data_IF_612431829091
#
_entry.id   IF_612431829091
#
_cell.length_a   1.000
_cell.length_b   1.000
_cell.length_c   1.000
_cell.angle_alpha   90.00
_cell.angle_beta   90.00
_cell.angle_gamma   90.00
#
_symmetry.space_group_name_H-M   'P 1'
#
loop_
_entity.id
_entity.type
_entity.pdbx_description
1 polymer ?
#
# COMPACT_ATOMS: atom_id res chain seq x y z
N UNK A 1 13.49 -10.01 -16.49
CA UNK A 1 14.01 -8.46 -16.90
C UNK A 1 12.52 -7.88 -16.45
N UNK A 2 12.37 -7.49 -14.85
CA UNK A 2 10.86 -6.02 -14.72
C UNK A 2 10.69 -5.55 -15.95
N UNK A 3 9.26 -5.80 -16.61
CA UNK A 3 8.93 -4.16 -17.31
C UNK A 3 8.48 -3.67 -16.27
N UNK A 4 9.05 -2.56 -16.43
CA UNK A 4 8.48 -1.26 -15.29
C UNK A 4 7.60 -0.55 -16.04
N UNK A 5 7.39 -0.53 -17.58
CA UNK A 5 6.27 -0.16 -17.56
C UNK A 5 4.76 -0.43 -17.00
N UNK A 6 4.80 -1.58 -17.31
CA UNK A 6 3.36 -2.29 -17.22
C UNK A 6 3.09 -2.23 -15.68
N UNK A 7 4.20 -2.57 -14.47
CA UNK A 7 4.11 -2.57 -12.90
C UNK A 7 2.97 -1.28 -12.58
N UNK A 8 3.09 -0.01 -12.91
CA UNK A 8 1.92 0.82 -12.23
C UNK A 8 0.69 0.95 -12.82
N UNK A 9 0.20 0.16 -14.23
CA UNK A 9 -1.05 -0.46 -14.64
C UNK A 9 -1.19 -1.49 -13.74
N UNK A 10 -0.12 -2.40 -13.82
CA UNK A 10 -1.02 -3.85 -13.19
C UNK A 10 -1.25 -3.18 -11.11
N UNK A 11 -0.43 -2.75 -10.90
CA UNK A 11 -0.79 -2.29 -9.73
C UNK A 11 -1.94 -1.44 -9.29
N UNK A 12 -2.57 -0.70 -10.46
CA UNK A 12 -4.03 -0.33 -10.13
C UNK A 12 -4.98 -0.85 -10.40
N UNK A 13 -4.93 -1.98 -11.26
CA UNK A 13 -5.72 -3.08 -11.55
C UNK A 13 -6.14 -4.43 -10.74
N UNK A 14 -4.67 -4.34 -10.04
CA UNK A 14 -5.14 -5.64 -9.17
C UNK A 14 -4.96 -5.48 -7.45
N UNK A 15 -4.77 -4.56 -6.77
CA UNK A 15 -4.33 -4.07 -5.83
C UNK A 15 -6.09 -4.17 -4.57
N UNK A 16 -5.90 -4.73 -3.95
CA UNK A 16 -6.89 -4.88 -3.45
C UNK A 16 -7.41 -3.60 -2.57
N UNK A 17 -6.55 -2.92 -1.96
CA UNK A 17 -6.46 -1.81 -0.88
C UNK A 17 -7.39 -0.43 -1.80
N UNK A 18 -6.90 -0.59 -3.10
CA UNK A 18 -7.41 0.29 -4.03
C UNK A 18 -9.13 0.26 -4.45
N UNK A 19 -9.68 -1.21 -4.21
CA UNK A 19 -10.88 -1.77 -4.34
C UNK A 19 -11.42 -1.18 -3.27
N UNK A 20 -10.89 -1.26 -2.21
CA UNK A 20 -11.78 -1.06 -0.82
C UNK A 20 -11.89 0.32 -0.84
N UNK A 21 -10.62 1.50 -0.83
CA UNK A 21 -10.78 2.41 -1.31
C UNK A 21 -12.29 3.27 -1.58
N UNK A 22 -12.15 2.60 -3.29
CA UNK A 22 -13.60 2.73 -4.23
C UNK A 22 -14.83 2.59 -3.68
N UNK A 23 -15.02 1.71 -2.54
CA UNK A 23 -16.04 0.89 -1.93
C UNK A 23 -16.10 2.30 -0.92
N UNK A 24 -15.30 3.01 -0.17
CA UNK A 24 -15.44 3.97 0.77
C UNK A 24 -16.32 5.17 -0.38
N UNK A 25 -15.73 5.43 -1.66
CA UNK A 25 -15.92 6.45 -2.17
C UNK A 25 -17.53 6.38 -2.61
N UNK A 26 -18.03 4.85 -2.90
CA UNK A 26 -19.26 4.57 -3.32
C UNK A 26 -20.44 4.63 -1.96
N UNK A 27 -19.85 4.44 -0.68
CA UNK A 27 -20.51 4.56 0.64
C UNK A 27 -20.66 5.92 0.80
N UNK A 28 -20.13 7.03 0.09
CA UNK A 28 -19.96 7.89 0.93
C UNK A 28 -21.06 9.03 -0.09
N UNK A 29 -20.92 8.71 -1.58
CA UNK A 29 -21.77 8.75 -2.61
C UNK A 29 -23.23 8.44 -2.15
N UNK A 30 -23.28 7.74 -1.22
CA UNK A 30 -24.70 6.93 -0.98
C UNK A 30 -24.82 7.95 0.21
N UNK A 31 -24.25 7.94 1.18
CA UNK A 31 -24.47 8.86 2.39
C UNK A 31 -24.67 10.08 1.76
N UNK A 32 -23.80 10.97 0.77
CA UNK A 32 -24.74 12.11 0.59
C UNK A 32 -25.65 12.37 -0.08
N UNK A 33 -26.26 11.32 -1.12
CA UNK A 33 -28.12 11.19 -1.64
C UNK A 33 -28.62 10.64 -0.79
N UNK A 34 -28.33 10.04 0.53
CA UNK A 34 -29.49 9.73 1.61
C UNK A 34 -29.83 11.32 2.12
N UNK A 35 -28.62 12.13 2.64
CA UNK A 35 -28.80 13.23 3.19
C UNK A 35 -29.48 14.10 2.04
N UNK A 36 -29.36 13.99 0.69
CA UNK A 36 -30.39 14.79 -0.04
C UNK A 36 -31.91 14.82 0.25
N UNK A 37 -32.05 13.41 0.33
CA UNK A 37 -33.51 13.03 0.10
C UNK A 37 -34.52 13.01 1.73
N UNK A 38 -33.70 13.57 2.76
CA UNK A 38 -33.98 14.15 3.82
C UNK A 38 -34.59 15.60 3.75
N UNK A 39 -34.73 16.14 2.60
CA UNK A 39 -35.87 17.60 2.17
C UNK A 39 -37.15 17.13 1.89
N UNK A 40 -37.21 16.03 1.74
CA UNK A 40 -38.61 15.17 0.83
C UNK A 40 -39.18 15.14 2.86
N UNK A 41 -40.96 15.30 2.84
CA UNK A 41 -41.31 14.47 4.15
C UNK A 41 -41.31 13.56 4.46
N UNK A 42 -41.07 13.27 5.47
CA UNK A 42 -41.26 11.58 5.71
C UNK A 42 -42.46 11.13 6.11
N UNK A 43 -42.95 10.19 5.12
CA UNK A 43 -44.53 9.47 5.34
C UNK A 43 -44.58 8.55 6.17
N UNK A 44 -45.54 8.07 7.32
CA UNK A 44 -45.79 7.11 8.23
C UNK A 44 -46.56 6.45 7.73
N UNK A 45 -47.24 5.17 7.07
CA UNK A 45 -48.60 4.55 7.84
C UNK A 45 -48.24 3.51 8.50
N UNK A 46 -49.61 3.59 9.44
CA UNK A 46 -49.13 2.62 11.08
C UNK A 46 -50.72 1.40 10.78
N UNK A 47 -50.96 0.34 10.77
CA UNK A 47 -52.04 -0.51 10.96
C UNK A 47 -52.08 -0.71 12.42
N UNK A 48 -52.95 -0.93 13.22
CA UNK A 48 -52.65 -1.62 14.41
C UNK A 48 -54.14 -2.09 14.98
N UNK A 49 -54.01 -3.40 14.76
CA UNK A 49 -55.77 -4.50 15.65
C UNK A 49 -55.56 -3.33 17.23
N UNK A 50 -57.09 -2.80 17.36
CA UNK A 50 -57.78 -2.82 18.50
C UNK A 50 -58.08 -4.20 19.14
N UNK A 51 -57.18 -4.64 20.21
CA UNK A 51 -57.97 -5.64 20.58
C UNK A 51 -58.73 -5.57 22.14
N UNK A 52 -59.98 -6.26 22.30
CA UNK A 52 -60.90 -6.05 23.16
C UNK A 52 -61.20 -7.19 24.19
N UNK A 53 -60.92 -8.16 25.11
CA UNK A 53 -61.25 -9.37 25.63
C UNK A 53 -60.73 -9.90 25.08
N UNK A 54 -59.63 -10.29 24.47
CA UNK A 54 -59.23 -11.17 23.31
C UNK A 54 -59.62 -11.44 22.03
N UNK A 55 -60.26 -10.42 21.35
CA UNK A 55 -60.79 -10.21 20.39
C UNK A 55 -60.23 -9.13 19.63
N UNK A 56 -59.91 -8.82 17.89
CA UNK A 56 -60.33 -7.58 17.51
C UNK A 56 -60.83 -7.14 17.25
N UNK A 57 -61.25 -6.10 17.85
CA UNK A 57 -62.52 -4.75 18.15
C UNK A 57 -62.32 -3.96 16.84
N UNK A 58 -61.42 -3.71 16.56
CA UNK A 58 -61.39 -2.62 15.51
C UNK A 58 -60.28 -1.99 15.02
N UNK A 59 -59.91 -1.56 13.86
CA UNK A 59 -58.25 -1.33 13.19
C UNK A 59 -58.05 0.09 13.24
N UNK A 60 -57.12 0.57 13.75
CA UNK A 60 -56.48 2.10 13.47
C UNK A 60 -55.62 2.11 12.69
N UNK A 61 -55.69 2.97 11.67
CA UNK A 61 -54.87 3.51 10.18
C UNK A 61 -54.44 4.69 11.05
N UNK A 62 -53.21 5.30 10.81
CA UNK A 62 -52.18 5.99 11.44
C UNK A 62 -51.79 6.59 10.04
N UNK A 63 -51.93 7.74 9.92
CA UNK A 63 -51.12 8.91 8.53
C UNK A 63 -50.37 9.63 9.42
N UNK A 64 -48.65 9.72 9.29
CA UNK A 64 -47.66 11.00 9.89
C UNK A 64 -47.44 11.44 9.01
N UNK A 65 -47.31 12.52 8.78
CA UNK A 65 -46.52 13.37 7.89
C UNK A 65 -45.67 14.22 8.49
N UNK A 66 -44.55 14.18 8.37
CA UNK A 66 -43.07 14.38 9.21
C UNK A 66 -42.79 15.99 8.14
N UNK A 67 -42.82 16.49 8.09
CA UNK A 67 -42.45 17.81 7.23
C UNK A 67 -41.24 19.02 7.44
N UNK A 68 -39.96 18.62 7.28
CA UNK A 68 -38.63 19.37 7.78
C UNK A 68 -38.70 20.84 7.01
N UNK A 69 -38.94 21.40 8.61
CA UNK A 69 -38.69 22.60 8.20
C UNK A 69 -37.36 23.64 8.97
N UNK A 70 -36.58 23.29 9.20
CA UNK A 70 -34.84 22.77 9.48
C UNK A 70 -34.31 23.31 8.42
N UNK A 71 -34.76 24.19 8.01
CA UNK A 71 -33.56 24.38 6.20
C UNK A 71 -31.89 24.99 6.66
N UNK A 72 -31.82 25.75 7.87
CA UNK A 72 -30.23 25.98 7.66
C UNK A 72 -29.45 24.74 8.37
N UNK A 73 -29.88 23.87 9.43
CA UNK A 73 -29.14 22.89 9.28
C UNK A 73 -29.03 21.71 8.52
N UNK A 74 -29.64 21.46 7.68
CA UNK A 74 -30.23 20.96 6.38
C UNK A 74 -28.92 20.99 5.45
N UNK A 75 -28.96 22.33 5.45
CA UNK A 75 -27.76 22.78 4.28
C UNK A 75 -26.46 22.61 4.46
N UNK A 76 -26.14 22.88 6.02
CA UNK A 76 -24.92 22.23 6.28
C UNK A 76 -24.37 20.70 6.31
N UNK A 77 -25.53 19.72 6.73
CA UNK A 77 -25.35 18.40 6.37
C UNK A 77 -25.33 18.16 5.00
N UNK A 78 -25.76 18.75 4.28
CA UNK A 78 -25.49 18.48 2.56
C UNK A 78 -24.37 19.06 2.23
N UNK A 79 -23.57 19.85 2.37
CA UNK A 79 -22.49 20.47 2.18
C UNK A 79 -21.46 19.71 3.09
N UNK A 80 -21.52 19.11 4.28
CA UNK A 80 -20.65 18.24 5.52
C UNK A 80 -20.67 17.08 4.35
N UNK A 81 -21.82 16.26 4.21
CA UNK A 81 -21.54 15.03 2.88
C UNK A 81 -21.09 15.04 1.77
N UNK A 82 -21.33 16.53 1.13
CA UNK A 82 -20.42 16.91 0.13
C UNK A 82 -18.90 17.03 0.51
N UNK A 83 -18.56 17.64 1.15
CA UNK A 83 -17.23 17.21 1.60
C UNK A 83 -16.84 15.98 2.37
N UNK A 84 -17.08 15.64 2.70
CA UNK A 84 -16.73 13.97 3.04
C UNK A 84 -16.72 13.22 2.05
N UNK A 85 -17.52 13.44 0.61
CA UNK A 85 -17.40 12.58 -0.59
C UNK A 85 -16.27 13.30 -1.19
N UNK A 86 -15.69 14.63 -1.23
CA UNK A 86 -14.32 15.36 -1.80
C UNK A 86 -13.22 14.67 -0.76
N UNK A 87 -13.18 14.47 0.34
CA UNK A 87 -12.34 13.82 1.19
C UNK A 87 -11.71 12.41 1.17
N UNK A 88 -12.99 11.50 0.51
CA UNK A 88 -12.79 10.20 0.47
C UNK A 88 -12.13 10.27 -1.67
N UNK A 89 -12.80 10.94 -2.37
CA UNK A 89 -11.69 11.19 -3.28
C UNK A 89 -10.28 11.45 -3.13
N UNK A 90 -10.15 12.37 -2.44
CA UNK A 90 -8.63 12.93 -2.10
C UNK A 90 -7.93 12.05 -1.87
N UNK A 91 -8.71 11.14 -0.45
CA UNK A 91 -7.74 9.92 -0.02
C UNK A 91 -7.29 8.69 -0.99
N UNK A 92 -8.34 8.19 -1.83
CA UNK A 92 -8.14 7.78 -2.85
C UNK A 92 -6.85 8.25 -3.91
N UNK A 93 -6.79 9.26 -3.94
CA UNK A 93 -5.73 9.66 -4.84
C UNK A 93 -4.70 9.84 -4.53
N UNK A 94 -4.11 9.93 -2.78
CA UNK A 94 -3.22 10.41 -1.54
C UNK A 94 -2.84 8.62 -1.75
N UNK A 95 -3.45 7.49 -1.32
CA UNK A 95 -3.42 6.51 -1.46
C UNK A 95 -2.83 5.57 -2.50
N UNK A 96 -3.11 5.79 -3.99
CA UNK A 96 -2.83 5.83 -5.20
C UNK A 96 -1.21 6.46 -5.43
N UNK A 97 -1.01 7.63 -5.09
CA UNK A 97 0.38 8.32 -5.48
C UNK A 97 1.17 7.15 -4.60
N UNK A 98 0.99 7.20 -3.08
CA UNK A 98 1.60 6.32 -1.96
C UNK A 98 2.24 5.08 -2.32
N UNK A 99 1.05 4.36 -3.10
CA UNK A 99 1.73 2.58 -3.64
C UNK A 99 2.30 3.28 -4.95
N UNK A 100 1.99 4.55 -5.37
CA UNK A 100 3.09 4.29 -7.03
C UNK A 100 4.67 4.80 -6.52
N UNK A 101 5.05 5.44 -5.47
CA UNK A 101 5.93 5.85 -5.13
C UNK A 101 6.77 4.82 -4.17
N UNK A 102 6.01 4.41 -3.46
CA UNK A 102 6.33 2.48 -3.20
C UNK A 102 7.21 1.34 -3.82
N UNK A 103 6.33 1.67 -4.90
CA UNK A 103 6.62 0.65 -6.02
C UNK A 103 8.27 1.05 -7.00
N UNK A 104 8.08 2.39 -6.96
CA UNK A 104 8.83 3.23 -7.80
C UNK A 104 10.35 2.82 -6.75
N UNK A 105 10.54 3.26 -5.52
CA UNK A 105 11.10 2.81 -4.57
C UNK A 105 11.61 1.40 -4.32
N UNK A 106 11.25 0.93 -4.79
CA UNK A 106 11.21 -1.10 -5.10
C UNK A 106 11.85 -1.70 -5.75
N UNK A 107 11.18 -0.64 -7.01
CA UNK A 107 12.29 -1.13 -7.83
C UNK A 107 13.88 -0.72 -8.00
N UNK A 108 13.61 0.85 -7.78
CA UNK A 108 15.05 1.20 -7.76
C UNK A 108 16.06 0.84 -6.72
N UNK A 109 15.65 0.47 -5.50
CA UNK A 109 16.17 -0.44 -4.28
C UNK A 109 16.60 -1.96 -5.10
N UNK A 110 15.74 -2.65 -5.69
CA UNK A 110 16.21 -3.70 -6.30
C UNK A 110 16.89 -4.16 -7.34
N UNK A 111 17.36 -2.61 -8.21
CA UNK A 111 18.43 -2.13 -9.54
C UNK A 111 19.60 -1.86 -8.58
N UNK A 112 19.95 -1.27 -7.99
CA UNK A 112 20.69 -0.89 -6.95
C UNK A 112 21.46 -2.31 -6.30
N UNK A 113 20.58 -2.99 -5.73
CA UNK A 113 21.05 -4.01 -4.98
C UNK A 113 21.87 -5.45 -6.12
N UNK A 114 21.13 -5.22 -7.21
CA UNK A 114 21.85 -5.75 -8.76
C UNK A 114 22.99 -5.49 -9.28
N UNK A 115 23.19 -4.46 -9.09
CA UNK A 115 24.36 -3.37 -9.50
C UNK A 115 25.47 -3.67 -8.52
N UNK A 116 25.03 -3.41 -6.99
CA UNK A 116 25.66 -3.84 -5.96
C UNK A 116 26.53 -5.33 -6.29
N UNK A 117 25.67 -6.29 -6.09
CA UNK A 117 25.78 -7.62 -6.28
C UNK A 117 26.98 -8.18 -7.47
N UNK A 118 27.03 -7.36 -8.65
CA UNK A 118 27.14 -7.47 -9.88
C UNK A 118 28.97 -6.80 -9.73
N UNK A 119 28.85 -5.80 -8.97
CA UNK A 119 30.18 -4.73 -8.96
C UNK A 119 30.94 -5.60 -7.94
N UNK A 120 30.55 -6.37 -6.88
CA UNK A 120 31.05 -7.26 -5.92
C UNK A 120 31.36 -8.77 -6.38
N UNK A 121 30.75 -9.03 -7.18
CA UNK A 121 31.14 -10.32 -7.73
C UNK A 121 32.37 -10.26 -8.96
N UNK A 122 31.99 -9.37 -10.12
CA UNK A 122 32.88 -9.22 -10.21
C UNK A 122 34.39 -8.35 -11.16
N UNK A 123 33.96 -7.66 -9.47
CA UNK A 123 35.52 -6.72 -9.57
C UNK A 123 35.83 -7.02 -8.19
N UNK A 124 35.00 -6.65 -7.29
CA UNK A 124 35.79 -5.77 -5.71
C UNK A 124 36.47 -7.76 -5.25
N UNK A 125 35.55 -8.57 -5.19
CA UNK A 125 35.77 -9.96 -4.94
C UNK A 125 37.25 -10.45 -5.77
N UNK A 126 37.39 -10.61 -6.87
CA UNK A 126 38.56 -10.95 -7.52
C UNK A 126 39.54 -10.41 -7.38
N UNK A 127 39.36 -8.95 -7.43
CA UNK A 127 40.71 -8.05 -6.59
C UNK A 127 40.80 -8.19 -5.14
N UNK A 128 40.21 -8.62 -4.51
CA UNK A 128 40.22 -8.61 -3.02
C UNK A 128 41.29 -10.19 -2.99
N UNK A 129 40.98 -11.46 -3.88
CA UNK A 129 41.52 -12.75 -3.69
C UNK A 129 43.11 -12.10 -4.44
N UNK A 130 43.50 -11.70 -5.47
CA UNK A 130 44.74 -11.06 -6.13
C UNK A 130 45.86 -10.11 -4.57
N UNK A 131 44.70 -9.28 -4.14
CA UNK A 131 45.43 -8.44 -2.96
C UNK A 131 45.84 -9.28 -1.61
N UNK A 132 45.06 -10.45 -1.67
CA UNK A 132 44.97 -11.67 -0.61
C UNK A 132 46.74 -12.28 -0.92
N UNK A 133 46.70 -13.00 -2.59
CA UNK A 133 47.70 -13.61 -2.87
C UNK A 133 48.83 -12.90 -3.13
N UNK A 134 49.10 -11.29 -3.10
CA UNK A 134 50.47 -11.19 -3.20
C UNK A 134 50.74 -10.21 -1.68
N UNK A 135 49.57 -10.69 -0.84
CA UNK A 135 50.02 -10.48 0.60
C UNK A 135 50.61 -11.58 1.17
N UNK A 136 50.22 -12.94 0.67
CA UNK A 136 50.70 -13.68 1.39
C UNK A 136 52.27 -14.59 0.56
N UNK A 137 52.44 -14.10 -0.25
CA UNK A 137 53.42 -14.44 -1.38
C UNK A 137 54.72 -12.97 -0.15
N UNK A 138 54.38 -11.71 0.16
CA UNK A 138 55.02 -10.43 0.80
C UNK A 138 55.20 -11.46 2.41
N UNK A 139 54.40 -11.93 2.60
CA UNK A 139 54.77 -12.48 4.21
C UNK A 139 55.68 -13.65 3.66
N UNK A 140 55.25 -14.90 3.17
CA UNK A 140 56.05 -16.07 2.87
C UNK A 140 57.93 -15.30 2.97
N UNK A 141 58.08 -14.44 1.78
CA UNK A 141 59.15 -13.70 1.66
C UNK A 141 59.79 -12.43 2.83
N UNK A 142 58.96 -13.07 3.82
CA UNK A 142 59.36 -11.56 5.11
C UNK A 142 59.12 -10.11 4.91
N UNK A 143 58.13 -9.92 3.84
CA UNK A 143 58.40 -8.44 2.89
C UNK A 143 56.81 -7.80 3.91
N UNK A 144 55.97 -8.53 3.87
CA UNK A 144 54.76 -7.64 5.01
C UNK A 144 54.51 -8.77 6.12
N UNK A 145 53.73 -7.95 6.94
CA UNK A 145 53.54 -8.38 8.42
C UNK A 145 52.14 -9.48 8.41
N UNK A 146 52.05 -9.94 9.46
CA UNK A 146 50.90 -11.09 9.42
C UNK A 146 49.55 -10.10 9.97
N UNK A 147 49.56 -8.97 10.07
CA UNK A 147 48.75 -8.01 10.04
C UNK A 147 47.95 -7.54 8.85
N UNK A 148 48.79 -7.44 8.11
CA UNK A 148 48.52 -7.09 6.29
C UNK A 148 47.65 -8.51 5.93
N UNK A 149 48.20 -9.24 6.45
CA UNK A 149 47.97 -10.68 5.41
C UNK A 149 46.36 -11.24 6.66
N UNK A 150 46.25 -10.86 7.40
CA UNK A 150 44.43 -10.89 8.03
C UNK A 150 43.96 -10.05 7.22
N UNK A 151 44.53 -8.68 6.86
CA UNK A 151 43.92 -7.39 6.47
C UNK A 151 43.18 -8.13 5.43
N UNK A 152 44.18 -8.60 4.34
CA UNK A 152 43.50 -9.15 3.13
C UNK A 152 42.35 -10.18 2.80
N UNK A 153 43.02 -11.14 3.95
CA UNK A 153 41.75 -11.82 4.44
C UNK A 153 40.28 -11.48 4.60
N UNK A 154 40.50 -10.91 5.16
CA UNK A 154 39.24 -10.02 5.48
C UNK A 154 38.08 -9.66 4.87
N UNK A 155 38.94 -8.75 4.18
CA UNK A 155 38.60 -8.07 2.66
C UNK A 155 37.85 -8.74 1.77
N UNK A 156 38.36 -9.95 1.45
CA UNK A 156 37.41 -11.67 0.82
C UNK A 156 36.51 -11.87 1.89
N UNK A 157 36.33 -12.11 3.13
CA UNK A 157 35.30 -12.46 3.88
C UNK A 157 34.21 -11.19 3.72
N UNK A 158 34.34 -9.90 3.76
CA UNK A 158 33.54 -8.61 3.84
C UNK A 158 33.38 -8.81 2.33
N UNK A 159 33.73 -8.84 1.24
CA UNK A 159 33.03 -8.89 -0.78
C UNK A 159 32.60 -10.35 -0.47
N UNK A 160 31.89 -11.30 0.09
CA UNK A 160 31.80 -12.41 0.22
C UNK A 160 30.21 -12.17 1.10
N UNK A 161 30.46 -11.54 2.16
CA UNK A 161 29.14 -11.19 2.71
C UNK A 161 28.39 -10.13 2.05
N UNK A 162 28.96 -9.41 1.13
CA UNK A 162 28.25 -7.90 0.55
C UNK A 162 27.67 -8.50 -0.58
N UNK A 163 27.91 -9.33 -1.09
CA UNK A 163 27.22 -10.17 -2.52
C UNK A 163 25.68 -10.96 -1.76
N UNK A 164 26.19 -11.61 -0.54
CA UNK A 164 25.26 -12.67 -0.20
C UNK A 164 24.12 -11.44 0.62
N UNK A 165 24.45 -10.44 1.06
CA UNK A 165 23.61 -9.41 1.37
C UNK A 165 22.72 -8.69 0.51
N UNK A 166 23.47 -8.12 -0.77
CA UNK A 166 22.72 -7.64 -1.95
C UNK A 166 21.96 -8.51 -2.55
N UNK A 167 22.01 -10.01 -2.49
CA UNK A 167 21.47 -11.25 -3.00
C UNK A 167 20.48 -11.31 -2.12
N UNK A 168 20.06 -10.98 -0.82
CA UNK A 168 18.90 -11.08 0.11
C UNK A 168 18.31 -9.77 -0.02
N UNK A 169 18.82 -9.26 -0.20
CA UNK A 169 18.23 -7.66 -0.69
C UNK A 169 17.03 -7.59 -1.55
N UNK A 170 17.73 -8.36 -3.32
CA UNK A 170 17.39 -8.36 -4.20
C UNK A 170 15.64 -8.88 -4.24
N UNK A 171 15.87 -10.43 -3.40
CA UNK A 171 15.17 -11.28 -3.10
C UNK A 171 13.65 -10.07 -2.81
N UNK A 172 14.09 -9.56 -1.15
CA UNK A 172 13.41 -8.66 -0.10
C UNK A 172 12.37 -7.76 -0.99
N UNK A 173 13.12 -6.96 -1.98
CA UNK A 173 12.46 -6.31 -3.22
C UNK A 173 11.56 -6.34 -3.81
N UNK A 174 12.12 -7.63 -4.89
CA UNK A 174 11.14 -8.76 -5.40
C UNK A 174 10.05 -8.86 -4.83
N UNK A 175 9.92 -9.58 -3.63
CA UNK A 175 8.92 -9.81 -2.84
C UNK A 175 8.02 -8.87 -2.44
N UNK A 176 8.27 -7.77 -2.15
CA UNK A 176 7.90 -6.20 -2.14
C UNK A 176 6.98 -5.80 -3.34
N UNK A 177 7.40 -6.29 -4.77
CA UNK A 177 7.05 -5.75 -5.82
C UNK A 177 6.13 -6.72 -6.09
N UNK A 178 5.90 -8.16 -6.46
CA UNK A 178 5.19 -8.90 -5.95
C UNK A 178 3.90 -8.73 -5.18
N UNK A 179 3.84 -8.40 -4.37
CA UNK A 179 2.93 -7.98 -3.28
C UNK A 179 2.05 -6.59 -3.44
N UNK A 180 2.53 -5.66 -4.40
CA UNK A 180 2.00 -4.70 -4.36
C UNK A 180 1.57 -4.66 -6.04
N UNK A 181 1.74 -5.50 -7.30
CA UNK A 181 1.34 -5.69 -8.78
C UNK A 181 0.55 -7.40 -8.35
N UNK A 182 0.48 -8.13 -6.94
CA UNK A 182 -0.49 -9.18 -7.44
C UNK A 182 -0.14 -10.38 -7.75
N UNK A 183 1.26 -10.83 -7.82
CA UNK A 183 1.71 -11.95 -7.94
C UNK A 183 3.16 -11.70 -9.21
N UNK A 184 3.47 -13.48 -9.06
CA UNK A 184 5.14 -13.45 -9.80
C UNK A 184 4.98 -12.57 -11.07
N UNK A 185 6.10 -11.89 -11.17
CA UNK A 185 6.91 -10.81 -12.22
C UNK A 185 7.52 -11.43 -12.83
#
# INVERSE_FOLDING_TARGET
TLDQALLPARLRAIYPGLFAVEARIRAAEKNRDAVYRNRYPDLALGISPIQTRNRVSEWELMLELNIPLQQGSRRSQEREAERMLEAARAKRDAGANRLLTELAENVSAFEAAQRIERLTRSELLPQAELTFQAALAGYENGKVDFATLLDAQRQIRKAKQDVIKAQAEQQLRLAEIEKLTGGEI
#
